data_IF_716334270124
#
_entry.id   IF_716334270124
#
_cell.length_a   1.000
_cell.length_b   1.000
_cell.length_c   1.000
_cell.angle_alpha   90.00
_cell.angle_beta   90.00
_cell.angle_gamma   90.00
#
_symmetry.space_group_name_H-M   'P 1'
#
loop_
_entity.id
_entity.type
_entity.pdbx_description
1 polymer ?
#
# COMPACT_ATOMS: atom_id res chain seq x y z
N UNK A 1 -1.06 7.17 -0.29
CA UNK A 1 -0.21 5.96 0.69
C UNK A 1 -0.98 4.63 0.61
N UNK A 2 -2.31 4.45 1.08
CA UNK A 2 -3.40 3.66 1.51
C UNK A 2 -4.63 3.42 0.62
N UNK A 3 -5.03 2.38 0.44
CA UNK A 3 -6.39 2.27 -0.01
C UNK A 3 -7.01 1.04 0.56
N UNK A 4 -8.09 1.45 0.89
CA UNK A 4 -9.45 0.33 1.40
C UNK A 4 -10.14 -0.44 0.99
N UNK A 5 -9.28 -1.16 -0.35
CA UNK A 5 -10.26 -2.53 -1.05
C UNK A 5 -10.90 -3.11 -0.06
N UNK A 6 -10.09 -4.28 0.24
CA UNK A 6 -10.47 -5.45 1.10
C UNK A 6 -9.68 -6.33 1.97
N UNK A 7 -10.25 -6.69 3.02
CA UNK A 7 -9.85 -6.86 4.22
C UNK A 7 -8.50 -7.80 4.33
N UNK A 8 -8.25 -8.91 3.35
CA UNK A 8 -7.64 -9.05 2.53
C UNK A 8 -6.10 -8.79 1.87
N UNK A 9 -6.23 -7.36 1.52
CA UNK A 9 -5.12 -6.33 1.24
C UNK A 9 -5.10 -5.12 2.38
N UNK A 10 -4.47 -5.61 3.46
CA UNK A 10 -5.02 -4.98 4.43
C UNK A 10 -3.21 -3.83 4.05
N UNK A 11 -3.84 -2.70 2.90
CA UNK A 11 -3.12 -1.79 2.71
C UNK A 11 -3.73 -0.04 3.41
N UNK A 12 -4.36 0.00 4.30
CA UNK A 12 -5.08 0.47 5.21
C UNK A 12 -4.65 0.34 6.89
N UNK A 13 -5.26 1.70 6.60
CA UNK A 13 -5.49 1.69 8.60
C UNK A 13 -6.57 2.57 9.37
N UNK A 14 -7.15 3.42 7.90
CA UNK A 14 -8.25 4.44 8.75
C UNK A 14 -8.66 4.52 7.71
N UNK A 15 -9.68 5.93 8.38
CA UNK A 15 -10.88 6.54 7.29
C UNK A 15 -10.12 7.03 5.74
N UNK A 16 -9.03 7.83 5.74
CA UNK A 16 -8.20 8.36 4.50
C UNK A 16 -8.21 6.83 3.48
N UNK A 17 -7.05 5.71 3.80
CA UNK A 17 -7.60 5.03 3.03
C UNK A 17 -8.82 4.23 2.55
N UNK A 18 -9.98 4.26 3.39
CA UNK A 18 -11.16 3.92 2.82
C UNK A 18 -12.19 4.83 2.41
N UNK A 19 -11.98 6.21 2.10
CA UNK A 19 -11.79 7.16 1.15
C UNK A 19 -11.07 7.16 0.16
N UNK A 20 -10.05 6.91 -0.03
CA UNK A 20 -9.27 6.67 -1.34
C UNK A 20 -10.21 5.27 -2.19
N UNK A 21 -10.33 4.34 -1.07
CA UNK A 21 -10.52 3.13 -1.68
C UNK A 21 -11.66 3.43 -2.69
N UNK A 22 -12.87 4.05 -1.69
CA UNK A 22 -14.29 4.57 -2.13
C UNK A 22 -14.06 5.30 -3.67
N UNK A 23 -13.20 6.27 -3.74
CA UNK A 23 -12.33 7.04 -4.87
C UNK A 23 -12.60 6.33 -5.85
N UNK A 24 -11.87 4.70 -5.69
CA UNK A 24 -10.99 4.20 -6.77
C UNK A 24 -12.59 3.29 -7.50
N UNK A 25 -13.42 3.19 -6.74
CA UNK A 25 -14.68 2.54 -6.75
C UNK A 25 -15.66 2.97 -7.61
N UNK A 26 -15.82 4.27 -7.01
CA UNK A 26 -16.57 5.83 -7.70
C UNK A 26 -16.14 5.56 -8.86
N UNK A 27 -14.91 6.15 -9.27
CA UNK A 27 -14.57 6.54 -10.45
C UNK A 27 -14.88 5.40 -11.33
N UNK A 28 -14.28 3.86 -10.95
CA UNK A 28 -14.82 2.41 -11.48
C UNK A 28 -16.39 2.56 -12.00
N UNK A 29 -17.61 2.44 -11.17
CA UNK A 29 -18.65 2.46 -11.25
C UNK A 29 -19.12 4.12 -12.58
N UNK A 30 -18.92 5.08 -12.33
CA UNK A 30 -19.23 6.17 -13.18
C UNK A 30 -17.92 6.13 -14.34
N UNK A 31 -17.48 5.35 -15.12
CA UNK A 31 -16.65 5.53 -15.99
C UNK A 31 -15.21 6.63 -15.48
N UNK A 32 -14.82 6.90 -14.88
CA UNK A 32 -14.24 8.03 -14.91
C UNK A 32 -13.12 7.73 -15.17
N UNK A 33 -11.89 8.62 -15.99
CA UNK A 33 -10.50 7.59 -16.24
C UNK A 33 -9.72 8.20 -14.92
N UNK A 34 -9.23 7.44 -13.98
CA UNK A 34 -8.84 7.57 -12.66
C UNK A 34 -7.33 6.27 -12.41
N UNK A 35 -6.64 6.51 -12.50
CA UNK A 35 -5.29 5.72 -11.84
C UNK A 35 -4.98 5.73 -10.43
N UNK A 36 -5.12 4.98 -10.00
CA UNK A 36 -4.56 4.95 -8.52
C UNK A 36 -3.07 4.66 -8.03
N UNK A 37 -2.36 5.45 -7.37
CA UNK A 37 -0.60 4.85 -6.98
C UNK A 37 -1.23 4.83 -5.46
N UNK A 38 -0.04 3.56 -4.63
CA UNK A 38 0.17 4.07 -3.50
C UNK A 38 1.32 2.82 -2.91
N UNK A 39 1.35 2.37 -1.66
CA UNK A 39 2.82 1.80 -1.52
C UNK A 39 2.16 0.06 -1.11
N UNK A 40 2.56 -0.99 -1.54
CA UNK A 40 2.52 -2.31 -1.36
C UNK A 40 2.99 -2.51 0.53
N UNK A 41 2.01 -2.36 1.20
CA UNK A 41 2.79 -2.93 2.96
C UNK A 41 2.79 -4.36 2.77
N UNK A 42 3.88 -5.10 2.68
CA UNK A 42 4.03 -7.14 2.70
C UNK A 42 3.38 -7.20 4.29
N UNK A 43 3.81 -6.76 5.44
CA UNK A 43 3.37 -6.49 6.46
C UNK A 43 1.90 -5.91 6.91
N UNK A 44 1.29 -5.31 5.99
CA UNK A 44 0.11 -4.42 6.11
C UNK A 44 -0.02 -3.34 7.22
N UNK A 45 -1.32 -3.30 7.98
CA UNK A 45 -1.42 -3.08 9.01
C UNK A 45 -1.33 -3.95 10.26
N UNK A 46 -1.28 -3.73 11.54
CA UNK A 46 -1.58 -4.74 12.28
C UNK A 46 -2.56 -5.28 12.61
N UNK A 47 -3.41 -6.59 12.88
CA UNK A 47 -4.47 -7.15 13.22
C UNK A 47 -4.46 -6.96 14.71
N UNK A 48 -5.61 -6.07 15.53
CA UNK A 48 -5.58 -6.28 16.64
C UNK A 48 -6.54 -7.28 17.66
N UNK A 49 -6.04 -7.72 18.06
CA UNK A 49 -6.33 -8.50 19.57
C UNK A 49 -6.45 -8.44 20.99
N UNK A 50 -7.18 -8.59 21.46
CA UNK A 50 -7.67 -8.14 23.09
C UNK A 50 -7.13 -9.39 24.20
N UNK A 51 -6.17 -9.80 24.40
CA UNK A 51 -5.93 -10.78 25.59
C UNK A 51 -6.72 -11.46 26.95
N UNK A 52 -6.39 -12.06 27.17
CA UNK A 52 -7.60 -12.29 28.54
C UNK A 52 -7.47 -11.03 29.79
N UNK A 53 -6.00 -10.20 29.58
CA UNK A 53 -6.36 -8.86 30.76
C UNK A 53 -7.04 -7.41 30.33
N UNK A 54 -7.76 -7.58 28.91
CA UNK A 54 -8.03 -6.83 28.36
C UNK A 54 -6.97 -5.74 27.43
N UNK A 55 -5.64 -5.84 27.52
CA UNK A 55 -4.91 -5.17 27.00
C UNK A 55 -4.90 -5.43 25.49
N UNK A 56 -4.84 -4.82 24.50
CA UNK A 56 -4.60 -4.75 23.00
C UNK A 56 -3.26 -5.35 22.58
N UNK A 57 -3.34 -6.38 21.52
CA UNK A 57 -2.06 -7.07 21.11
C UNK A 57 -2.32 -6.84 19.68
N UNK A 58 -0.85 -6.91 19.11
CA UNK A 58 -0.62 -6.56 17.39
C UNK A 58 -0.32 -7.98 17.05
N UNK A 59 -1.06 -8.48 15.95
CA UNK A 59 -0.24 -9.42 15.16
C UNK A 59 -0.36 -9.05 13.75
N UNK A 60 1.13 -9.19 13.11
CA UNK A 60 1.90 -8.57 12.12
C UNK A 60 1.50 -9.82 10.90
N UNK A 61 1.05 -10.03 10.01
CA UNK A 61 0.58 -11.18 9.24
C UNK A 61 1.14 -10.53 7.55
N UNK A 62 2.38 -11.35 6.87
CA UNK A 62 2.84 -11.21 5.68
C UNK A 62 1.73 -11.32 4.79
N UNK A 63 1.02 -11.05 3.94
CA UNK A 63 0.38 -10.89 2.39
C UNK A 63 1.09 -11.41 1.38
N UNK A 64 0.25 -12.38 0.73
CA UNK A 64 1.26 -12.58 -0.23
C UNK A 64 0.00 -11.58 -1.27
N UNK A 65 0.13 -10.94 -2.47
CA UNK A 65 -0.23 -10.07 -3.25
C UNK A 65 -0.99 -10.70 -4.15
N UNK A 66 -0.16 -11.97 -4.48
CA UNK A 66 -1.22 -12.65 -5.65
C UNK A 66 -2.34 -13.17 -5.39
N UNK A 67 -2.36 -13.86 -4.05
CA UNK A 67 -3.25 -14.87 -3.32
C UNK A 67 -4.74 -13.67 -3.23
N UNK A 68 -4.36 -12.24 -3.68
CA UNK A 68 -5.65 -11.67 -3.29
C UNK A 68 -5.58 -10.71 -4.62
N UNK A 69 -5.17 -11.18 -5.94
CA UNK A 69 -5.24 -10.60 -6.92
C UNK A 69 -4.51 -9.38 -7.50
N UNK A 70 -3.10 -9.39 -6.70
CA UNK A 70 -2.63 -7.90 -7.01
C UNK A 70 -1.26 -8.79 -7.80
N UNK A 71 -1.39 -8.19 -9.04
CA UNK A 71 -0.04 -8.67 -9.69
C UNK A 71 1.06 -8.06 -10.20
N UNK A 72 2.06 -9.06 -10.11
CA UNK A 72 3.73 -8.20 -10.25
C UNK A 72 3.81 -7.72 -11.94
N UNK A 73 3.70 -6.32 -12.13
CA UNK A 73 4.24 -6.14 -13.40
C UNK A 73 5.79 -6.36 -14.04
N UNK A 74 6.47 -6.47 -15.06
CA UNK A 74 7.37 -6.81 -15.52
C UNK A 74 8.01 -5.31 -15.67
N UNK A 75 7.97 -4.03 -15.18
CA UNK A 75 8.97 -3.19 -14.35
C UNK A 75 9.05 -2.77 -13.56
N UNK A 76 10.24 -2.02 -12.98
CA UNK A 76 10.41 -1.12 -11.86
C UNK A 76 10.39 0.25 -11.90
N UNK A 77 10.49 1.02 -10.90
CA UNK A 77 10.90 2.12 -11.01
C UNK A 77 12.02 2.51 -9.95
N UNK A 78 12.66 3.11 -10.46
CA UNK A 78 14.24 3.88 -10.21
C UNK A 78 13.68 5.39 -9.11
N UNK A 79 14.04 5.38 -7.84
CA UNK A 79 13.82 6.71 -7.04
C UNK A 79 15.10 7.06 -6.29
N UNK A 80 15.71 8.30 -6.50
CA UNK A 80 16.94 8.73 -5.85
C UNK A 80 16.68 9.12 -4.56
N UNK A 81 16.87 8.32 -3.23
CA UNK A 81 16.39 8.44 -1.58
C UNK A 81 17.37 8.74 -0.79
N UNK A 82 17.71 10.20 -0.28
CA UNK A 82 19.09 9.98 0.36
C UNK A 82 20.60 9.91 0.17
N UNK A 83 20.22 9.69 -1.72
CA UNK A 83 21.82 9.63 -2.17
C UNK A 83 22.02 8.20 -2.85
N UNK A 84 20.72 7.19 -2.04
CA UNK A 84 21.17 5.89 -2.66
C UNK A 84 19.95 6.05 -3.87
N UNK A 85 20.33 5.48 -4.76
CA UNK A 85 18.96 4.72 -5.90
C UNK A 85 18.40 3.54 -5.35
N UNK A 86 17.17 3.60 -5.33
CA UNK A 86 16.01 2.69 -4.75
C UNK A 86 15.32 2.20 -6.17
N UNK A 87 15.08 0.67 -6.46
CA UNK A 87 14.76 -0.01 -7.36
C UNK A 87 13.22 -0.59 -6.44
N UNK A 88 12.10 0.19 -7.07
CA UNK A 88 10.80 -0.08 -6.46
C UNK A 88 10.09 -0.88 -7.20
N UNK A 89 9.44 -2.46 -7.63
CA UNK A 89 8.57 -3.25 -7.93
C UNK A 89 7.08 -2.86 -7.91
N UNK A 90 6.78 -2.95 -9.32
CA UNK A 90 5.30 -2.46 -9.49
C UNK A 90 4.28 -3.38 -9.81
N UNK A 91 3.13 -3.05 -8.84
CA UNK A 91 2.42 -4.07 -8.36
C UNK A 91 1.10 -3.39 -8.91
N UNK A 92 0.21 -4.28 -9.64
CA UNK A 92 -1.12 -3.93 -9.61
C UNK A 92 -2.41 -4.66 -9.30
N UNK A 93 -3.35 -3.67 -9.49
CA UNK A 93 -4.12 -4.37 -8.95
C UNK A 93 -5.90 -3.72 -9.93
N UNK A 94 -6.53 -4.20 -10.11
CA UNK A 94 -7.76 -3.94 -10.77
C UNK A 94 -9.04 -3.69 -9.75
N UNK A 95 -9.83 -2.40 -9.84
CA UNK A 95 -10.99 -1.94 -9.20
C UNK A 95 -11.93 -1.39 -10.15
N UNK A 96 -12.70 -2.20 -10.64
CA UNK A 96 -13.46 -2.46 -11.74
C UNK A 96 -12.60 -1.99 -13.23
N UNK A 97 -13.06 -0.70 -13.71
CA UNK A 97 -12.50 -0.40 -14.63
C UNK A 97 -10.92 0.80 -14.31
N UNK A 98 -10.46 1.27 -13.07
CA UNK A 98 -9.59 1.31 -12.67
C UNK A 98 -8.43 0.96 -12.23
N UNK A 99 -7.48 1.22 -12.37
CA UNK A 99 -5.90 0.29 -12.31
C UNK A 99 -5.27 1.00 -11.17
N UNK A 100 -4.60 0.65 -10.21
CA UNK A 100 -4.43 1.32 -9.00
C UNK A 100 -2.73 0.36 -9.40
N UNK A 101 -2.02 1.29 -8.96
CA UNK A 101 -0.30 0.39 -9.18
C UNK A 101 0.36 0.99 -7.77
N UNK A 102 0.69 -0.21 -7.31
CA UNK A 102 1.53 0.06 -5.93
C UNK A 102 2.96 -0.55 -5.98
N UNK A 103 3.83 0.27 -5.30
CA UNK A 103 5.30 0.85 -5.40
C UNK A 103 5.43 -0.41 -4.06
N UNK A 104 6.66 -1.35 -4.44
CA UNK A 104 7.26 -2.48 -3.16
C UNK A 104 8.59 -2.20 -3.15
N UNK A 105 9.18 -1.94 -1.91
CA UNK A 105 10.42 -2.05 -1.28
C UNK A 105 10.58 -2.61 -0.69
N UNK A 106 11.13 -3.84 0.03
CA UNK A 106 10.57 -4.98 0.63
C UNK A 106 11.03 -4.54 2.75
N UNK A 107 12.28 -3.78 2.44
CA UNK A 107 12.70 -2.67 3.56
C UNK A 107 12.08 -1.51 4.09
N UNK A 108 11.48 -0.48 3.08
CA UNK A 108 10.96 -0.02 2.63
C UNK A 108 9.33 0.27 3.29
N UNK A 109 8.72 -0.71 2.83
CA UNK A 109 7.46 -0.94 2.51
C UNK A 109 6.89 -2.01 3.19
N UNK A 110 7.66 -2.42 4.68
CA UNK A 110 7.56 -3.64 5.14
C UNK A 110 5.83 -3.23 5.97
N UNK A 111 5.74 -2.05 6.99
CA UNK A 111 4.73 -1.81 7.41
C UNK A 111 3.93 -0.41 7.17
N UNK A 112 2.61 -0.06 7.40
CA UNK A 112 1.91 0.57 7.45
C UNK A 112 2.19 1.64 8.03
N UNK A 113 2.50 2.83 8.61
CA UNK A 113 2.92 3.62 9.61
C UNK A 113 4.00 3.18 10.56
N UNK A 114 4.94 2.46 10.02
CA UNK A 114 5.66 1.71 11.08
C UNK A 114 6.96 2.85 10.75
N UNK A 115 8.08 1.94 11.54
CA UNK A 115 9.36 3.09 11.49
C UNK A 115 9.37 4.25 12.09
N UNK A 116 10.69 4.87 11.77
CA UNK A 116 10.78 6.31 12.47
C UNK A 116 10.19 7.21 11.85
N UNK A 117 10.78 8.65 12.10
CA UNK A 117 10.42 9.50 11.11
C UNK A 117 10.85 9.73 9.21
N UNK A 118 12.57 9.28 9.79
CA UNK A 118 13.45 9.34 8.18
C UNK A 118 13.01 8.04 7.61
N UNK A 119 12.31 6.49 7.89
CA UNK A 119 11.97 6.12 7.42
C UNK A 119 10.37 6.26 6.74
N UNK A 120 9.20 7.26 7.17
CA UNK A 120 8.43 7.48 6.96
C UNK A 120 8.31 8.73 5.63
N UNK A 121 9.59 9.26 5.84
CA UNK A 121 9.90 10.08 4.90
C UNK A 121 10.29 9.78 3.38
N UNK A 122 11.00 8.89 3.68
CA UNK A 122 11.59 7.76 2.54
C UNK A 122 10.18 6.83 2.15
N UNK A 123 9.57 6.63 2.63
CA UNK A 123 8.13 6.14 2.06
C UNK A 123 7.44 7.05 1.11
N UNK A 124 7.27 8.11 1.49
CA UNK A 124 6.19 9.25 1.40
C UNK A 124 7.41 10.01 0.08
N UNK A 125 8.46 10.09 -0.30
CA UNK A 125 9.42 10.40 -1.53
C UNK A 125 9.41 9.10 -2.66
N UNK A 126 9.17 7.80 -2.19
CA UNK A 126 9.15 6.71 -2.47
C UNK A 126 7.48 7.17 -3.49
N UNK A 127 6.57 7.20 -2.53
CA UNK A 127 5.21 7.64 -3.44
C UNK A 127 5.53 9.10 -4.30
N UNK A 128 5.82 9.68 -3.54
CA UNK A 128 5.90 11.27 -4.22
C UNK A 128 6.67 11.42 -6.11
N UNK A 129 7.79 10.46 -5.53
CA UNK A 129 8.67 10.43 -6.67
C UNK A 129 8.33 9.42 -8.04
N UNK A 130 8.35 8.17 -7.34
CA UNK A 130 8.46 7.15 -7.89
C UNK A 130 6.81 6.73 -8.53
N UNK A 131 5.92 7.75 -8.01
CA UNK A 131 4.57 7.41 -8.71
C UNK A 131 4.23 8.39 -9.62
N UNK A 132 5.46 8.89 -10.13
CA UNK A 132 5.37 10.00 -11.05
C UNK A 132 6.03 9.66 -11.88
#
# INVERSE_FOLDING_TARGET
>A
MEFGLHERLPIYSGGLGVLAGDHLKAAAELGVPLVGVGLLYRGGYFRQGVDAAGRQTEDYQPVDPEAVGVTREPVSVSVEIGGETIEAAVWRKEVGLVTLYLLEVGWLTDALYGGDREHRIRQELLLGVGGV
#
